data_IF_351280420502
#
_entry.id   IF_351280420502
#
_cell.length_a   1.000
_cell.length_b   1.000
_cell.length_c   1.000
_cell.angle_alpha   90.00
_cell.angle_beta   90.00
_cell.angle_gamma   90.00
#
_symmetry.space_group_name_H-M   'P 1'
#
loop_
_entity.id
_entity.type
_entity.pdbx_description
1 polymer ?
#
# COMPACT_ATOMS: atom_id res chain seq x y z
N UNK A 1 9.35 -10.83 0.90
CA UNK A 1 8.67 -12.43 0.67
C UNK A 1 6.46 -11.64 0.47
N UNK A 2 6.39 -11.19 2.12
CA UNK A 2 4.90 -10.91 1.82
C UNK A 2 4.48 -9.82 0.64
N UNK A 3 5.18 -9.08 0.65
CA UNK A 3 4.32 -8.19 -1.08
C UNK A 3 4.89 -9.11 -2.14
N UNK A 4 5.74 -9.36 -2.27
CA UNK A 4 5.88 -10.58 -3.97
C UNK A 4 5.10 -11.62 -3.52
N UNK A 5 4.66 -12.31 -2.76
CA UNK A 5 3.15 -13.01 -2.96
C UNK A 5 1.62 -12.91 -3.42
N UNK A 6 1.61 -11.02 -2.72
CA UNK A 6 0.18 -10.42 -2.48
C UNK A 6 0.12 -9.47 -3.66
N UNK A 7 1.58 -9.10 -4.02
CA UNK A 7 1.30 -7.95 -5.33
C UNK A 7 2.46 -8.39 -6.22
N UNK A 8 2.91 -9.76 -6.59
CA UNK A 8 4.02 -10.22 -7.24
C UNK A 8 3.56 -9.74 -8.63
N UNK A 9 4.83 -10.03 -9.66
CA UNK A 9 4.84 -10.21 -10.84
C UNK A 9 4.77 -11.56 -11.32
N UNK A 10 3.27 -11.86 -12.08
CA UNK A 10 3.31 -13.38 -12.93
C UNK A 10 3.86 -13.30 -14.24
N UNK A 11 3.98 -14.43 -14.63
CA UNK A 11 4.12 -14.87 -16.18
C UNK A 11 3.15 -15.40 -16.82
N UNK A 12 2.32 -15.35 -18.04
CA UNK A 12 1.55 -16.33 -18.52
C UNK A 12 1.84 -15.47 -20.14
N UNK A 13 2.27 -16.92 -20.51
CA UNK A 13 3.24 -16.88 -21.99
C UNK A 13 4.35 -15.99 -22.06
N UNK A 14 4.19 -14.98 -22.81
CA UNK A 14 4.76 -13.69 -22.82
C UNK A 14 4.56 -12.57 -22.29
N UNK A 15 3.65 -12.25 -21.74
CA UNK A 15 2.84 -11.00 -20.97
C UNK A 15 3.22 -11.66 -19.50
N UNK A 16 3.34 -9.87 -18.97
CA UNK A 16 3.23 -10.28 -17.53
C UNK A 16 2.01 -9.63 -17.00
N UNK A 17 2.21 -10.17 -15.52
CA UNK A 17 0.74 -10.21 -15.24
C UNK A 17 1.13 -9.72 -13.49
N UNK A 18 0.46 -9.04 -12.69
CA UNK A 18 0.39 -8.91 -11.06
C UNK A 18 -0.71 -10.30 -11.09
N UNK A 19 -0.29 -10.35 -9.47
CA UNK A 19 -1.29 -11.07 -8.90
C UNK A 19 -2.37 -10.78 -8.30
N UNK A 20 -2.95 -9.46 -8.87
CA UNK A 20 -3.89 -8.87 -8.34
C UNK A 20 -3.95 -8.20 -9.63
N UNK A 21 -5.77 -8.79 -10.00
CA UNK A 21 -6.34 -8.20 -11.31
C UNK A 21 -6.20 -6.84 -11.68
N UNK A 22 -6.19 -5.96 -12.39
CA UNK A 22 -6.51 -4.84 -12.59
C UNK A 22 -7.27 -4.75 -14.13
N UNK A 23 -7.69 -3.45 -14.16
CA UNK A 23 -8.29 -2.58 -14.98
C UNK A 23 -7.62 -2.60 -16.43
N UNK A 24 -8.13 -2.98 -17.95
CA UNK A 24 -7.08 -2.96 -18.72
C UNK A 24 -5.46 -2.85 -18.31
N UNK A 25 -5.14 -3.89 -17.66
CA UNK A 25 -3.67 -4.33 -17.07
C UNK A 25 -2.83 -2.74 -16.97
N UNK A 26 -3.72 -1.43 -16.42
CA UNK A 26 -2.85 -0.53 -16.33
C UNK A 26 -2.48 -0.32 -14.62
N UNK A 27 -2.87 -1.42 -13.79
CA UNK A 27 -1.86 -1.33 -12.44
C UNK A 27 -1.56 -0.13 -11.83
N UNK A 28 -2.31 0.49 -11.50
CA UNK A 28 -2.43 2.41 -11.09
C UNK A 28 -2.19 2.08 -9.49
N UNK A 29 -2.12 0.88 -8.98
CA UNK A 29 -2.07 0.99 -7.38
C UNK A 29 -0.28 0.87 -7.14
N UNK A 30 0.12 1.62 -6.20
CA UNK A 30 1.23 1.80 -5.47
C UNK A 30 1.09 1.18 -3.71
N UNK A 31 2.55 0.39 -3.77
CA UNK A 31 2.40 0.41 -1.76
C UNK A 31 3.81 0.97 -1.54
N UNK A 32 3.04 1.31 -0.55
CA UNK A 32 4.35 2.22 0.08
C UNK A 32 4.43 1.29 1.70
N UNK A 33 5.79 1.22 2.58
CA UNK A 33 5.74 0.56 3.74
C UNK A 33 6.17 1.98 4.40
N UNK A 34 5.43 1.98 5.70
CA UNK A 34 5.94 2.81 7.05
C UNK A 34 6.69 1.49 7.69
N UNK A 35 7.75 1.48 7.77
CA UNK A 35 8.93 1.15 8.82
C UNK A 35 9.16 1.24 9.85
N UNK A 36 8.36 0.59 11.31
CA UNK A 36 8.23 1.36 12.55
C UNK A 36 9.44 0.48 13.34
N UNK A 37 9.36 -0.56 12.99
CA UNK A 37 10.09 -2.17 14.07
C UNK A 37 10.36 -3.35 13.03
N UNK A 38 10.77 -3.14 12.33
CA UNK A 38 11.42 -4.14 11.18
C UNK A 38 12.81 -4.12 11.29
N UNK A 39 13.45 -5.23 10.18
CA UNK A 39 15.07 -5.02 10.07
C UNK A 39 15.25 -4.05 8.80
N UNK A 40 13.78 -3.39 8.46
CA UNK A 40 14.66 -2.50 7.76
C UNK A 40 14.84 -0.83 8.67
N UNK A 41 15.57 -0.06 8.14
CA UNK A 41 15.46 1.01 8.92
C UNK A 41 14.07 1.73 8.86
N UNK A 42 13.82 2.65 10.11
CA UNK A 42 12.64 3.23 10.09
C UNK A 42 13.13 4.36 8.85
N UNK A 43 11.53 4.36 8.27
CA UNK A 43 11.73 5.47 6.85
C UNK A 43 10.62 4.60 6.43
N UNK A 44 10.15 5.45 5.34
CA UNK A 44 9.53 5.21 4.41
C UNK A 44 9.77 4.41 2.71
N UNK A 45 8.95 3.39 2.23
CA UNK A 45 10.23 2.46 1.57
C UNK A 45 8.30 2.69 0.12
N UNK A 46 9.13 2.91 -1.05
CA UNK A 46 7.92 2.21 -2.05
C UNK A 46 8.09 0.41 -2.36
N UNK A 47 7.31 0.02 -2.80
CA UNK A 47 7.45 -1.59 -3.11
C UNK A 47 7.51 -1.82 -4.94
N UNK A 48 7.72 -1.60 -5.93
CA UNK A 48 7.88 -2.13 -7.01
C UNK A 48 7.68 -3.37 -7.76
N UNK A 49 6.73 -3.49 -7.80
CA UNK A 49 6.24 -4.88 -8.54
C UNK A 49 6.40 -5.57 -9.87
N UNK A 50 6.90 -4.63 -10.51
CA UNK A 50 7.12 -5.59 -11.46
C UNK A 50 8.52 -5.93 -11.40
N UNK A 51 9.34 -5.13 -10.61
CA UNK A 51 11.12 -5.69 -10.63
C UNK A 51 11.40 -6.33 -9.25
N UNK A 52 10.28 -6.78 -8.39
CA UNK A 52 10.36 -6.98 -6.98
C UNK A 52 11.61 -6.34 -5.99
N UNK A 53 11.20 -5.29 -6.42
CA UNK A 53 12.65 -4.30 -5.59
C UNK A 53 11.63 -3.06 -4.36
N UNK A 54 12.36 -2.81 -3.26
CA UNK A 54 11.87 -2.02 -2.31
C UNK A 54 12.96 -0.92 -1.98
N UNK A 55 12.60 0.55 -2.55
CA UNK A 55 13.25 1.32 -2.39
C UNK A 55 12.82 2.45 -1.31
N UNK A 56 14.32 3.28 -0.81
CA UNK A 56 14.04 4.01 0.53
C UNK A 56 13.65 4.93 -0.14
N UNK A 57 11.96 5.64 0.29
CA UNK A 57 11.93 7.10 -0.40
C UNK A 57 12.29 8.07 0.48
N UNK A 58 12.38 8.00 1.79
CA UNK A 58 12.89 9.56 3.09
C UNK A 58 12.91 8.32 4.42
N UNK A 59 13.58 9.44 5.00
CA UNK A 59 13.66 9.24 6.34
C UNK A 59 13.08 10.03 6.80
N UNK A 60 11.91 9.60 7.98
CA UNK A 60 11.32 10.65 9.04
C UNK A 60 11.53 10.41 10.17
N UNK A 61 11.63 11.83 10.87
CA UNK A 61 12.39 12.18 12.42
C UNK A 61 10.68 11.69 13.12
N UNK A 62 11.00 10.87 14.14
CA UNK A 62 9.80 10.73 15.03
C UNK A 62 9.12 9.72 13.90
N UNK A 63 9.01 9.18 13.47
CA UNK A 63 8.17 8.51 12.57
C UNK A 63 6.84 7.95 13.31
N UNK A 64 7.58 7.25 14.57
CA UNK A 64 6.46 6.42 15.30
C UNK A 64 5.12 7.33 15.93
N UNK A 65 5.88 8.63 15.77
CA UNK A 65 5.00 9.58 17.11
C UNK A 65 3.78 10.31 15.50
N UNK A 66 4.74 10.44 14.58
CA UNK A 66 3.88 11.00 13.29
C UNK A 66 3.18 9.93 12.45
N UNK A 67 2.91 8.46 12.96
CA UNK A 67 2.20 7.62 12.42
C UNK A 67 0.61 7.88 13.44
N UNK A 68 0.87 8.14 14.61
CA UNK A 68 -0.88 8.56 15.23
C UNK A 68 -1.32 9.62 14.96
N UNK A 69 -0.28 10.69 14.39
CA UNK A 69 -1.02 11.82 13.47
C UNK A 69 -2.15 11.40 12.75
N UNK A 70 -1.89 10.78 11.96
CA UNK A 70 -2.73 10.60 10.60
C UNK A 70 -3.83 9.51 10.78
N UNK A 71 -3.78 8.09 11.93
CA UNK A 71 -5.03 7.37 12.42
C UNK A 71 -5.73 8.03 13.41
N UNK A 72 -6.60 8.76 13.06
CA UNK A 72 -7.52 9.27 14.07
C UNK A 72 -8.29 8.74 14.80
N UNK A 73 -8.47 7.92 14.49
CA UNK A 73 -9.67 7.08 15.10
C UNK A 73 -9.46 5.44 16.01
N UNK A 74 -8.62 5.00 16.10
CA UNK A 74 -8.03 3.61 16.28
C UNK A 74 -7.03 3.93 17.96
N UNK A 75 -7.99 3.42 18.65
CA UNK A 75 -7.09 2.77 19.54
C UNK A 75 -6.44 1.30 19.48
N UNK A 76 -5.12 1.48 18.63
CA UNK A 76 -4.52 0.17 18.44
C UNK A 76 -3.92 0.08 19.72
N UNK A 77 -3.60 -0.94 20.07
CA UNK A 77 -3.85 -1.75 21.58
C UNK A 77 -2.23 -1.86 21.75
N UNK A 78 -1.69 -2.07 20.63
CA UNK A 78 -0.22 -2.56 20.12
C UNK A 78 0.48 -1.34 19.04
N UNK A 79 1.35 -1.12 19.19
CA UNK A 79 2.28 -0.13 18.19
C UNK A 79 2.73 -1.47 17.00
N UNK A 80 2.21 -1.51 15.62
CA UNK A 80 2.51 -2.36 15.00
C UNK A 80 4.35 -2.48 14.04
N UNK A 81 4.45 -3.67 13.45
CA UNK A 81 6.04 -3.28 13.56
C UNK A 81 5.69 -3.00 11.63
N UNK A 82 4.76 -2.55 10.89
CA UNK A 82 4.88 -1.32 9.91
C UNK A 82 3.87 -1.37 9.54
N UNK A 83 3.46 -0.27 8.58
CA UNK A 83 1.92 0.04 7.79
C UNK A 83 2.52 -0.11 6.72
N UNK A 84 1.07 -0.37 5.66
CA UNK A 84 1.27 -1.12 4.09
C UNK A 84 -0.16 0.16 3.80
N UNK A 85 0.82 1.52 3.02
CA UNK A 85 -0.32 2.09 2.58
C UNK A 85 -0.55 2.10 1.04
N UNK A 86 -1.65 1.79 0.48
CA UNK A 86 -2.07 1.06 -0.55
C UNK A 86 -2.61 2.54 -1.29
N UNK A 87 -1.80 3.02 -2.53
CA UNK A 87 -2.53 4.16 -2.94
C UNK A 87 -2.98 3.22 -4.74
N UNK A 88 -3.23 4.59 -5.04
CA UNK A 88 -3.61 4.34 -6.71
C UNK A 88 -3.14 5.93 -7.30
N UNK A 89 -2.36 5.69 -8.45
CA UNK A 89 -2.04 7.12 -9.20
C UNK A 89 -3.36 7.06 -10.44
N UNK A 90 -3.85 8.59 -10.42
CA UNK A 90 -5.38 8.92 -11.00
C UNK A 90 -4.68 9.78 -12.65
N UNK A 91 -3.80 9.56 -12.92
CA UNK A 91 -2.81 9.78 -14.10
C UNK A 91 -3.89 9.38 -15.14
N UNK A 92 -3.37 8.41 -15.55
CA UNK A 92 -4.09 7.71 -16.82
C UNK A 92 -5.31 6.51 -16.57
N UNK A 93 -5.62 5.96 -15.66
CA UNK A 93 -6.98 5.66 -15.21
C UNK A 93 -8.13 6.32 -15.36
N UNK A 94 -8.00 7.50 -15.66
CA UNK A 94 -9.45 8.13 -15.99
C UNK A 94 -9.93 8.64 -17.50
N UNK A 95 -8.68 9.19 -17.91
CA UNK A 95 -8.19 8.96 -19.88
C UNK A 95 -9.03 7.29 -20.39
N UNK A 96 -8.79 6.41 -19.52
CA UNK A 96 -9.56 5.18 -20.50
C UNK A 96 -10.58 4.87 -19.84
N UNK A 97 -10.79 5.04 -18.31
CA UNK A 97 -12.30 4.99 -17.76
C UNK A 97 -13.82 5.91 -17.54
N UNK A 98 -12.86 7.36 -17.31
CA UNK A 98 -13.33 8.11 -17.06
C UNK A 98 -13.86 8.06 -15.86
N UNK A 99 -15.10 8.25 -15.47
CA UNK A 99 -15.85 8.41 -13.93
C UNK A 99 -15.49 6.54 -13.16
N UNK A 100 -15.55 6.31 -14.39
CA UNK A 100 -15.44 4.66 -13.54
C UNK A 100 -14.36 4.37 -13.00
N UNK A 101 -13.38 5.27 -13.11
CA UNK A 101 -11.43 4.74 -12.84
C UNK A 101 -11.75 4.77 -11.14
N UNK A 102 -12.65 5.43 -10.45
CA UNK A 102 -12.49 5.32 -9.07
C UNK A 102 -13.06 3.96 -8.35
N UNK A 103 -14.04 3.72 -8.97
CA UNK A 103 -14.68 1.99 -8.55
C UNK A 103 -13.46 1.00 -9.09
N UNK A 104 -12.83 1.26 -10.34
CA UNK A 104 -11.64 0.11 -10.36
C UNK A 104 -10.77 0.54 -9.52
N UNK A 105 -10.08 1.43 -9.12
CA UNK A 105 -9.09 1.44 -8.19
C UNK A 105 -9.37 1.10 -6.90
N UNK A 106 -10.54 1.28 -6.09
CA UNK A 106 -11.19 0.97 -5.01
C UNK A 106 -11.14 -0.95 -4.86
N UNK A 107 -12.06 -1.71 -6.04
CA UNK A 107 -12.01 -2.50 -6.30
C UNK A 107 -10.81 -3.67 -6.06
N UNK A 108 -9.66 -2.95 -6.93
CA UNK A 108 -8.09 -3.33 -7.02
C UNK A 108 -7.54 -3.43 -6.35
N UNK A 109 -7.48 -1.96 -4.92
CA UNK A 109 -7.56 -1.83 -4.05
C UNK A 109 -7.24 -3.19 -2.55
N UNK A 110 -8.93 -3.38 -2.86
CA UNK A 110 -9.80 -4.36 -1.89
C UNK A 110 -9.04 -5.69 -2.44
N UNK A 111 -8.96 -6.18 -3.64
CA UNK A 111 -8.58 -7.54 -3.59
C UNK A 111 -6.91 -7.43 -3.25
N UNK A 112 -5.81 -6.60 -3.76
CA UNK A 112 -4.37 -6.52 -3.28
C UNK A 112 -4.67 -6.57 -2.03
N UNK A 113 -5.56 -5.77 -0.88
CA UNK A 113 -5.69 -5.57 0.49
C UNK A 113 -5.44 -7.35 1.39
N UNK A 114 -6.44 -8.05 0.37
CA UNK A 114 -7.23 -9.16 0.99
C UNK A 114 -6.04 -9.98 1.14
N UNK A 115 -5.29 -10.57 -0.73
CA UNK A 115 -4.01 -10.99 -0.62
C UNK A 115 -3.01 -10.85 0.09
N UNK A 116 -2.84 -9.23 0.61
CA UNK A 116 -1.96 -9.30 2.17
C UNK A 116 -1.87 -9.77 3.04
N UNK A 117 -3.12 -9.89 3.43
CA UNK A 117 -3.94 -10.14 5.17
C UNK A 117 -3.65 -11.73 4.74
N UNK A 118 -4.23 -12.18 3.72
CA UNK A 118 -3.97 -13.76 3.59
C UNK A 118 -2.38 -14.41 3.66
N UNK A 119 -1.96 -13.61 2.68
CA UNK A 119 0.13 -14.32 2.97
C UNK A 119 0.17 -13.57 4.03
N UNK A 120 -0.18 -12.82 4.32
CA UNK A 120 0.20 -11.85 6.54
C UNK A 120 -0.40 -13.61 7.11
N UNK A 121 -1.41 -13.62 7.24
CA UNK A 121 -1.83 -14.64 7.98
C UNK A 121 -0.86 -16.03 7.74
N UNK A 122 -0.30 -16.28 6.72
CA UNK A 122 0.37 -17.43 6.29
C UNK A 122 1.72 -17.64 6.84
N UNK A 123 2.13 -16.29 6.99
CA UNK A 123 3.38 -15.83 7.61
C UNK A 123 3.35 -15.88 9.30
N UNK A 124 2.40 -15.68 9.52
CA UNK A 124 2.01 -15.80 10.92
C UNK A 124 2.25 -14.46 11.42
N UNK A 125 1.54 -13.28 10.76
CA UNK A 125 1.58 -12.15 11.21
C UNK A 125 0.47 -11.50 11.30
N UNK A 126 0.03 -10.68 12.15
CA UNK A 126 -1.44 -10.08 12.70
C UNK A 126 -1.77 -8.91 11.43
N UNK A 127 -2.94 -8.46 11.30
CA UNK A 127 -3.28 -7.47 10.19
C UNK A 127 -4.70 -7.15 11.01
N UNK A 128 -4.76 -5.60 10.46
CA UNK A 128 -5.68 -5.15 10.68
C UNK A 128 -6.14 -4.23 10.02
N UNK A 129 -6.94 -4.09 8.95
CA UNK A 129 -7.54 -3.24 7.48
C UNK A 129 -7.96 -1.43 8.49
N UNK A 130 -6.96 -0.52 7.68
CA UNK A 130 -7.62 0.71 9.11
C UNK A 130 -8.21 1.69 7.55
N UNK A 131 -9.55 2.25 8.18
CA UNK A 131 -10.23 2.89 6.91
C UNK A 131 -10.15 4.62 7.41
N UNK A 132 -9.94 4.46 9.00
CA UNK A 132 -10.35 5.98 9.40
C UNK A 132 -8.61 6.37 9.87
N UNK A 133 -8.35 7.58 8.85
CA UNK A 133 -7.59 7.66 8.52
C UNK A 133 -7.31 9.07 7.55
N UNK A 134 -6.35 10.43 8.00
CA UNK A 134 -6.06 11.71 7.12
C UNK A 134 -5.73 11.92 6.10
N UNK A 135 -6.35 11.30 5.05
CA UNK A 135 -5.52 10.77 3.38
C UNK A 135 -4.30 11.99 3.10
N UNK A 136 -4.73 13.60 3.34
CA UNK A 136 -3.85 14.73 3.11
C UNK A 136 -2.23 14.18 3.72
N UNK A 137 -2.32 14.18 4.92
CA UNK A 137 -1.51 14.36 5.88
C UNK A 137 -0.25 12.60 5.39
N UNK A 138 -1.42 11.41 5.43
CA UNK A 138 -0.96 10.04 4.64
C UNK A 138 0.02 10.17 3.56
N UNK A 139 -0.87 11.26 2.26
CA UNK A 139 -0.17 11.23 1.35
C UNK A 139 1.22 12.49 1.33
N UNK A 140 0.96 13.15 2.44
CA UNK A 140 2.48 13.96 2.87
C UNK A 140 3.50 13.31 3.18
N UNK A 141 2.86 11.84 4.58
CA UNK A 141 4.12 11.57 4.95
C UNK A 141 4.83 10.53 4.16
N UNK A 142 3.72 9.82 3.18
CA UNK A 142 4.48 9.10 2.56
C UNK A 142 5.27 9.55 1.68
N UNK A 143 5.06 10.87 1.05
CA UNK A 143 5.95 11.68 -0.08
C UNK A 143 5.20 11.71 -1.36
N UNK A 144 3.86 11.70 -1.77
CA UNK A 144 3.09 11.69 -2.65
C UNK A 144 2.54 12.97 -2.90
N UNK A 145 2.35 13.26 -3.88
CA UNK A 145 0.88 14.06 -4.83
C UNK A 145 -0.40 14.06 -4.89
N UNK A 146 -1.42 14.62 -3.40
CA UNK A 146 -2.29 13.83 -3.46
C UNK A 146 -3.36 14.42 -4.55
N UNK A 147 -3.02 15.19 -5.24
CA UNK A 147 -3.70 15.73 -6.66
C UNK A 147 -3.98 14.38 -7.32
N UNK A 148 -2.75 13.88 -7.86
CA UNK A 148 -2.27 12.48 -8.73
C UNK A 148 -2.20 11.33 -7.96
N UNK A 149 -2.16 11.15 -6.89
CA UNK A 149 -2.15 9.75 -6.40
C UNK A 149 -2.73 10.00 -4.86
N UNK A 150 -3.32 9.46 -5.18
CA UNK A 150 -4.28 9.05 -3.55
C UNK A 150 -4.21 8.01 -2.93
N UNK A 151 -4.13 8.03 -0.86
CA UNK A 151 -4.22 6.99 -0.29
C UNK A 151 -5.43 6.09 -0.50
N UNK A 152 -5.78 4.73 -0.58
CA UNK A 152 -7.43 4.21 -0.60
C UNK A 152 -7.26 3.03 0.25
N UNK A 153 -6.21 3.09 0.94
CA UNK A 153 -6.33 1.51 1.98
C UNK A 153 -5.21 1.45 2.53
N UNK A 154 -5.22 1.29 4.28
CA UNK A 154 -3.82 1.28 5.26
C UNK A 154 -4.20 -0.13 5.75
N UNK A 155 -3.00 -0.74 5.99
CA UNK A 155 -3.43 -1.98 6.80
C UNK A 155 -2.14 -2.07 7.99
N UNK A 156 -2.07 -1.98 9.26
CA UNK A 156 -1.39 -2.05 10.09
C UNK A 156 -0.58 -3.61 10.05
N UNK A 157 0.60 -3.74 10.66
CA UNK A 157 0.95 -5.43 10.51
C UNK A 157 2.24 -5.57 11.71
N UNK A 158 1.82 -6.67 12.26
CA UNK A 158 2.46 -6.85 13.35
C UNK A 158 2.81 -8.54 13.66
N UNK A 159 3.43 -8.83 15.18
CA UNK A 159 3.42 -10.20 15.24
C UNK A 159 2.72 -10.27 16.74
#
# INVERSE_FOLDING_TARGET
QLLRLSYGKIKIGENYFSTVPSAGALYPLHVYIISLKTELEQGIYHYYFVNDWLDKVKTVPNLSLKTQEFISAMNLEATPCFYLCITADFEELPIKYGERSYRFALTESGHLAQNIMLVAESMKLNTVGLGGYHDKMLAELIGVNYQNEKPLYVIAVGK
#
